data_IF_358908409758
#
_entry.id   IF_358908409758
#
_cell.length_a   1.000
_cell.length_b   1.000
_cell.length_c   1.000
_cell.angle_alpha   90.00
_cell.angle_beta   90.00
_cell.angle_gamma   90.00
#
_symmetry.space_group_name_H-M   'P 1'
#
loop_
_entity.id
_entity.type
_entity.pdbx_description
1 polymer ?
#
# COMPACT_ATOMS: atom_id res chain seq x y z
N UNK A 1 11.30 -3.25 4.47
CA UNK A 1 11.95 -2.94 5.88
C UNK A 1 12.53 -1.60 5.54
N UNK A 2 12.64 -1.06 6.91
CA UNK A 2 13.35 0.45 7.33
C UNK A 2 15.05 0.70 7.34
N UNK A 3 15.71 1.56 6.77
CA UNK A 3 16.95 1.81 6.50
C UNK A 3 17.27 2.04 7.71
N UNK A 4 16.35 2.46 8.36
CA UNK A 4 17.10 3.44 9.39
C UNK A 4 17.71 2.91 10.57
N UNK A 5 19.06 2.96 10.60
CA UNK A 5 20.21 2.59 11.55
C UNK A 5 20.71 3.91 12.13
N UNK A 6 21.71 3.19 13.52
CA UNK A 6 22.60 3.72 14.12
C UNK A 6 23.97 3.56 13.96
N UNK A 7 24.76 4.60 12.86
CA UNK A 7 26.50 4.07 13.38
C UNK A 7 27.10 4.95 13.78
N UNK A 8 28.05 4.64 15.08
CA UNK A 8 28.39 5.89 15.31
C UNK A 8 27.42 6.60 16.60
N UNK A 9 27.27 7.68 16.35
CA UNK A 9 26.54 8.66 17.28
C UNK A 9 25.62 9.28 16.11
N UNK A 10 24.99 8.49 15.16
CA UNK A 10 25.07 9.73 13.71
C UNK A 10 23.03 8.68 13.35
N UNK A 11 22.45 8.95 13.43
CA UNK A 11 21.35 8.38 13.02
C UNK A 11 21.50 7.94 11.33
N UNK A 12 21.34 7.05 10.75
CA UNK A 12 21.42 6.83 9.04
C UNK A 12 19.90 6.63 8.68
N UNK A 13 18.88 6.99 6.87
CA UNK A 13 18.02 6.74 7.07
C UNK A 13 18.16 6.96 5.63
N UNK A 14 17.11 5.91 4.62
CA UNK A 14 17.19 5.96 3.26
C UNK A 14 15.77 7.03 2.86
N UNK A 15 15.58 6.70 1.52
CA UNK A 15 14.25 7.05 1.02
C UNK A 15 12.70 6.56 1.21
N UNK A 16 12.81 5.46 1.27
CA UNK A 16 12.22 4.15 1.82
C UNK A 16 11.24 4.61 3.34
N UNK A 17 12.54 5.04 3.86
CA UNK A 17 12.14 5.38 5.76
C UNK A 17 11.22 6.60 5.26
N UNK A 18 11.66 7.30 4.34
CA UNK A 18 11.06 8.63 4.76
C UNK A 18 9.67 8.36 3.88
N UNK A 19 9.31 7.36 3.43
CA UNK A 19 8.13 6.69 2.80
C UNK A 19 7.59 6.10 4.10
N UNK A 20 8.10 5.04 4.68
CA UNK A 20 7.91 4.93 6.18
C UNK A 20 6.95 5.64 7.03
N UNK A 21 7.75 6.57 7.40
CA UNK A 21 7.51 7.93 7.95
C UNK A 21 6.55 8.71 7.93
N UNK A 22 6.12 9.28 6.74
CA UNK A 22 5.42 9.50 6.26
C UNK A 22 4.02 8.70 6.08
N UNK A 23 4.02 7.25 6.11
CA UNK A 23 2.78 6.33 6.26
C UNK A 23 2.27 6.56 7.63
N UNK A 24 3.14 6.64 8.45
CA UNK A 24 2.70 6.26 10.50
C UNK A 24 4.39 6.94 10.89
N UNK A 25 4.38 8.08 11.45
CA UNK A 25 5.49 8.06 12.70
C UNK A 25 5.65 6.95 13.61
N UNK A 26 3.84 6.88 14.40
CA UNK A 26 4.22 5.72 15.42
C UNK A 26 5.21 4.55 15.10
N UNK A 27 4.51 4.00 13.78
CA UNK A 27 4.80 2.94 13.51
C UNK A 27 6.81 2.59 12.88
N UNK A 28 6.91 3.79 12.41
CA UNK A 28 8.56 3.83 11.69
C UNK A 28 8.98 4.26 13.22
N UNK A 29 8.79 5.16 14.16
CA UNK A 29 9.38 5.34 15.71
C UNK A 29 9.39 3.53 16.26
N UNK A 30 8.52 3.00 15.86
CA UNK A 30 8.24 1.47 17.22
C UNK A 30 9.48 0.61 16.59
N UNK A 31 9.52 0.76 14.84
CA UNK A 31 10.14 -0.42 14.45
C UNK A 31 11.87 0.29 14.64
N UNK A 32 11.95 1.09 14.37
CA UNK A 32 13.48 2.48 15.05
C UNK A 32 13.80 1.66 16.72
N UNK A 33 12.80 1.63 17.10
CA UNK A 33 13.00 1.13 18.42
C UNK A 33 13.54 0.21 19.37
N UNK A 34 12.94 -1.11 17.94
CA UNK A 34 13.18 -2.40 17.98
C UNK A 34 14.62 -2.64 17.90
N UNK A 35 15.13 -1.73 16.81
CA UNK A 35 16.89 -1.99 16.33
C UNK A 35 17.35 -1.17 17.26
N UNK A 36 16.73 -0.71 18.37
CA UNK A 36 17.74 0.07 19.34
C UNK A 36 17.42 -0.52 20.41
N UNK A 37 16.64 -1.88 20.53
CA UNK A 37 16.27 -2.41 21.61
C UNK A 37 15.75 -1.48 22.80
N UNK A 38 15.19 -0.84 22.47
CA UNK A 38 14.35 0.07 22.99
C UNK A 38 12.47 -0.57 23.12
N UNK A 39 12.25 -1.90 23.00
CA UNK A 39 10.97 -2.52 22.67
C UNK A 39 11.41 -3.83 22.09
N UNK A 40 9.92 -3.99 22.08
CA UNK A 40 9.71 -6.09 21.44
C UNK A 40 10.22 -5.63 19.62
N UNK A 41 10.76 -6.82 19.42
CA UNK A 41 11.25 -6.92 18.19
C UNK A 41 9.76 -7.49 17.27
N UNK A 42 10.04 -6.71 15.99
CA UNK A 42 9.03 -6.39 15.21
C UNK A 42 9.18 -7.43 14.03
N UNK A 43 7.94 -8.60 13.95
CA UNK A 43 8.55 -9.34 12.79
C UNK A 43 7.58 -8.75 11.88
N UNK A 44 7.69 -9.04 10.62
CA UNK A 44 7.63 -8.44 9.46
C UNK A 44 7.34 -10.03 8.49
N UNK A 45 6.54 -10.66 8.71
CA UNK A 45 6.19 -11.91 8.09
C UNK A 45 4.93 -11.83 7.08
N UNK A 46 5.06 -11.15 6.06
CA UNK A 46 4.02 -11.22 4.94
C UNK A 46 3.67 -11.49 3.86
N UNK A 47 3.48 -12.65 3.51
CA UNK A 47 3.17 -13.30 2.41
C UNK A 47 3.00 -12.92 0.82
N UNK A 48 2.16 -11.70 1.53
CA UNK A 48 1.69 -10.68 0.29
C UNK A 48 3.19 -9.74 -0.63
N UNK A 49 3.23 -9.40 0.51
CA UNK A 49 4.96 -8.16 0.47
C UNK A 49 5.72 -9.06 0.18
N UNK A 50 6.31 -10.48 0.80
CA UNK A 50 7.23 -10.80 -0.26
C UNK A 50 6.81 -11.22 -1.36
N UNK A 51 5.98 -11.74 -2.04
CA UNK A 51 5.62 -12.03 -3.45
C UNK A 51 5.71 -10.36 -4.25
N UNK A 52 5.29 -9.30 -3.41
CA UNK A 52 5.24 -8.67 -4.55
C UNK A 52 6.72 -7.86 -4.52
N UNK A 53 7.17 -8.29 -3.43
CA UNK A 53 8.93 -8.03 -3.73
C UNK A 53 9.64 -8.83 -4.97
N UNK A 54 9.40 -9.98 -4.81
CA UNK A 54 9.68 -11.04 -6.05
C UNK A 54 9.11 -10.27 -7.13
N UNK A 55 8.30 -10.04 -7.72
CA UNK A 55 7.49 -9.51 -8.73
C UNK A 55 8.04 -7.72 -9.17
N UNK A 56 8.43 -7.41 -8.69
CA UNK A 56 9.23 -5.94 -8.21
C UNK A 56 10.55 -6.49 -8.66
N UNK A 57 11.21 -7.35 -8.30
CA UNK A 57 12.79 -7.59 -8.20
C UNK A 57 12.88 -7.93 -9.86
N UNK A 58 11.63 -8.99 -10.50
CA UNK A 58 11.95 -9.60 -11.15
C UNK A 58 11.16 -8.17 -12.75
N UNK A 59 10.35 -7.33 -12.15
CA UNK A 59 10.43 -6.15 -13.02
C UNK A 59 11.73 -5.66 -13.51
N UNK A 60 12.56 -5.03 -12.32
CA UNK A 60 13.78 -4.39 -12.47
C UNK A 60 14.64 -5.18 -13.55
N UNK A 61 14.48 -6.55 -12.91
CA UNK A 61 15.34 -7.55 -13.38
C UNK A 61 15.38 -7.24 -15.66
N UNK A 62 13.96 -7.39 -15.62
CA UNK A 62 13.62 -7.23 -16.91
C UNK A 62 14.28 -5.69 -17.49
N UNK A 63 13.95 -4.83 -16.87
CA UNK A 63 14.58 -3.41 -17.10
C UNK A 63 16.04 -3.14 -17.56
N UNK A 64 16.73 -4.57 -16.56
CA UNK A 64 18.25 -4.68 -16.54
C UNK A 64 18.64 -4.85 -18.02
N UNK A 65 17.97 -6.05 -18.11
CA UNK A 65 18.27 -6.55 -19.35
C UNK A 65 18.29 -6.07 -20.76
N UNK A 66 16.84 -5.65 -20.77
CA UNK A 66 16.44 -4.88 -21.76
C UNK A 66 17.50 -3.54 -21.78
N UNK A 67 18.15 -2.73 -20.93
CA UNK A 67 19.27 -2.04 -21.07
C UNK A 67 20.68 -2.45 -21.28
N UNK A 68 21.19 -4.09 -21.10
CA UNK A 68 22.15 -4.18 -21.16
C UNK A 68 22.10 -4.70 -22.59
N UNK A 69 20.99 -5.03 -23.57
CA UNK A 69 20.64 -5.07 -25.18
C UNK A 69 21.04 -3.99 -25.54
N UNK A 70 20.47 -2.94 -25.25
CA UNK A 70 20.56 -0.97 -25.68
C UNK A 70 21.71 -1.14 -25.90
N UNK A 71 22.63 -0.95 -24.12
CA UNK A 71 23.67 -0.19 -24.07
C UNK A 71 25.30 -1.44 -24.23
N UNK A 72 24.79 -2.50 -23.93
CA UNK A 72 25.98 -3.58 -23.78
C UNK A 72 26.20 -3.86 -22.52
N UNK A 73 27.71 -2.86 -21.61
CA UNK A 73 27.78 -3.20 -20.73
C UNK A 73 27.54 -2.07 -19.51
N UNK A 74 26.93 -2.46 -18.59
CA UNK A 74 26.66 -1.80 -17.15
C UNK A 74 27.69 -2.01 -16.30
N UNK A 75 27.47 -0.87 -15.57
CA UNK A 75 28.35 -0.82 -14.13
C UNK A 75 27.40 -1.14 -12.96
N UNK A 76 27.67 -2.55 -12.67
CA UNK A 76 26.79 -2.93 -11.44
C UNK A 76 27.25 -2.15 -10.09
N UNK A 77 26.66 -1.93 -9.39
CA UNK A 77 27.16 -1.30 -8.17
C UNK A 77 26.58 -2.36 -7.35
N UNK A 78 27.28 -3.14 -6.24
CA UNK A 78 27.39 -4.44 -5.47
C UNK A 78 26.46 -3.81 -4.33
N UNK A 79 25.83 -4.59 -3.38
CA UNK A 79 24.90 -4.33 -2.43
C UNK A 79 25.94 -4.37 -1.15
N UNK A 80 26.22 -2.69 -0.71
CA UNK A 80 27.05 -3.05 0.52
C UNK A 80 26.61 -3.20 1.71
N UNK A 81 27.89 -3.91 2.93
CA UNK A 81 27.33 -3.95 4.38
C UNK A 81 26.62 -2.64 4.50
N UNK A 82 26.36 -2.66 5.55
CA UNK A 82 25.40 -1.21 6.42
C UNK A 82 26.08 -1.08 7.43
N UNK A 83 26.85 -0.54 7.05
CA UNK A 83 28.15 0.15 7.72
C UNK A 83 28.73 1.63 6.91
N UNK A 84 28.72 2.25 8.52
CA UNK A 84 29.90 3.55 6.81
C UNK A 84 30.71 3.26 5.97
N UNK A 85 31.61 2.92 5.99
CA UNK A 85 32.71 2.00 5.65
C UNK A 85 32.13 1.89 4.21
N UNK A 86 31.13 0.92 3.88
CA UNK A 86 30.65 0.03 3.03
C UNK A 86 29.75 0.87 2.18
N UNK A 87 28.73 1.93 3.11
CA UNK A 87 27.50 2.68 2.13
C UNK A 87 29.23 3.82 1.43
N UNK A 88 30.09 4.26 1.98
CA UNK A 88 31.04 4.98 1.31
C UNK A 88 31.75 4.18 0.34
N UNK A 89 32.00 3.28 0.53
CA UNK A 89 32.56 2.85 -0.61
C UNK A 89 31.39 2.45 -1.81
N UNK A 90 30.50 2.31 -1.66
CA UNK A 90 29.52 1.99 -2.45
C UNK A 90 28.83 3.01 -3.40
N UNK A 91 29.20 4.54 -2.51
CA UNK A 91 29.16 5.52 -3.19
C UNK A 91 29.70 5.99 -4.06
N UNK A 92 31.53 5.91 -3.64
CA UNK A 92 32.40 5.72 -4.26
C UNK A 92 32.78 5.09 -5.53
N UNK A 93 32.01 4.18 -5.31
CA UNK A 93 31.81 3.39 -6.92
C UNK A 93 30.97 3.51 -7.21
N UNK A 94 30.28 4.47 -7.04
CA UNK A 94 29.14 5.00 -8.03
C UNK A 94 29.61 6.48 -8.69
N UNK A 95 30.52 6.99 -7.88
CA UNK A 95 31.51 7.94 -8.67
C UNK A 95 32.14 7.75 -9.45
N UNK A 96 33.34 6.62 -9.53
CA UNK A 96 33.54 6.01 -10.60
C UNK A 96 33.46 5.62 -11.60
N UNK A 97 32.61 5.32 -11.64
CA UNK A 97 31.28 4.41 -12.67
C UNK A 97 31.21 5.77 -13.69
N UNK A 98 30.40 7.00 -13.26
CA UNK A 98 29.99 7.96 -13.35
C UNK A 98 31.23 8.70 -14.21
N UNK A 99 32.58 8.80 -13.38
CA UNK A 99 33.90 9.32 -13.95
C UNK A 99 34.51 8.89 -15.33
N UNK A 100 33.96 7.54 -15.35
CA UNK A 100 33.99 6.40 -16.43
C UNK A 100 33.23 6.31 -17.65
N UNK A 101 32.14 7.45 -17.32
CA UNK A 101 31.09 7.73 -18.32
C UNK A 101 30.71 6.66 -18.61
N UNK A 102 30.00 5.44 -17.39
CA UNK A 102 29.48 4.16 -17.86
C UNK A 102 27.86 4.67 -18.66
N UNK A 103 27.53 3.80 -19.84
CA UNK A 103 26.39 4.45 -20.08
C UNK A 103 25.28 3.91 -19.05
N UNK A 104 25.43 2.93 -18.33
CA UNK A 104 24.27 2.57 -17.52
C UNK A 104 24.78 2.15 -16.20
N UNK A 105 24.70 2.80 -15.21
CA UNK A 105 24.97 2.41 -13.66
C UNK A 105 23.37 2.31 -12.99
N UNK A 106 23.80 0.27 -12.65
CA UNK A 106 22.81 -0.50 -11.86
C UNK A 106 22.92 -0.40 -10.45
N UNK A 107 21.87 -0.37 -10.02
CA UNK A 107 21.47 0.17 -8.18
C UNK A 107 22.91 1.08 -7.69
N UNK A 108 22.86 2.21 -8.38
CA UNK A 108 23.69 3.36 -8.18
C UNK A 108 23.57 3.70 -7.00
N UNK A 109 24.77 3.90 -5.61
CA UNK A 109 24.42 3.54 -4.51
C UNK A 109 25.16 5.67 -4.20
N UNK A 110 24.24 5.93 -3.44
CA UNK A 110 24.50 7.64 -2.91
C UNK A 110 24.33 7.22 -1.46
N UNK A 111 25.27 8.12 -0.42
CA UNK A 111 25.28 8.26 0.78
C UNK A 111 26.80 10.39 0.84
N UNK A 112 25.38 10.44 1.77
CA UNK A 112 25.95 11.83 2.38
C UNK A 112 26.43 11.90 3.76
N UNK A 113 26.63 10.77 4.56
CA UNK A 113 26.53 10.48 6.10
C UNK A 113 25.55 10.47 6.52
N UNK A 114 24.43 10.60 6.42
CA UNK A 114 23.35 10.94 6.75
C UNK A 114 22.19 10.20 5.85
N UNK A 115 21.85 10.36 4.91
CA UNK A 115 20.90 9.82 3.97
C UNK A 115 21.66 8.79 3.19
N UNK A 116 21.14 7.60 3.00
CA UNK A 116 21.61 6.64 1.69
C UNK A 116 20.67 6.13 0.99
N UNK A 117 20.86 6.45 -0.82
CA UNK A 117 19.49 5.84 -1.43
C UNK A 117 20.43 4.85 -2.49
N UNK A 118 19.81 4.28 -3.38
CA UNK A 118 19.90 2.99 -3.99
C UNK A 118 19.26 3.54 -5.22
N UNK A 119 19.67 4.02 -6.57
CA UNK A 119 18.78 4.76 -7.79
C UNK A 119 18.45 3.50 -8.37
N UNK A 120 18.11 2.62 -9.25
CA UNK A 120 18.00 1.51 -10.06
C UNK A 120 18.57 1.42 -11.08
N UNK A 121 18.67 2.76 -11.49
CA UNK A 121 19.14 3.30 -12.80
C UNK A 121 19.58 4.25 -12.75
N UNK A 122 21.02 4.47 -13.55
CA UNK A 122 21.32 6.06 -13.96
C UNK A 122 21.59 6.08 -15.54
N UNK A 123 21.44 6.79 -16.44
CA UNK A 123 21.53 6.22 -18.17
C UNK A 123 21.89 7.48 -18.08
N UNK A 124 23.27 7.73 -19.02
CA UNK A 124 23.84 8.81 -19.21
C UNK A 124 23.21 9.35 -20.52
N UNK A 125 22.42 11.00 -20.72
CA UNK A 125 22.53 11.32 -21.60
C UNK A 125 23.86 12.49 -21.76
N UNK A 126 24.37 12.16 -23.05
CA UNK A 126 25.24 13.26 -23.22
C UNK A 126 26.19 13.56 -22.05
N UNK A 127 26.35 14.51 -21.45
CA UNK A 127 27.22 14.70 -20.16
C UNK A 127 26.31 14.92 -19.26
N UNK A 128 24.68 14.68 -18.92
CA UNK A 128 24.38 14.33 -17.83
C UNK A 128 23.55 12.94 -17.15
N UNK A 129 23.10 12.66 -15.84
CA UNK A 129 22.81 11.49 -16.11
C UNK A 129 21.08 11.15 -15.75
N UNK A 130 20.58 10.75 -16.32
CA UNK A 130 19.21 10.95 -15.79
C UNK A 130 18.51 9.79 -15.13
N UNK A 131 18.06 9.46 -13.97
CA UNK A 131 17.47 9.03 -13.13
C UNK A 131 16.35 8.09 -13.59
N UNK A 132 16.25 6.72 -13.54
CA UNK A 132 15.36 5.93 -13.89
C UNK A 132 14.74 5.02 -12.76
N UNK A 133 13.56 4.81 -12.15
CA UNK A 133 13.69 3.74 -10.86
C UNK A 133 12.02 2.82 -11.96
N UNK A 134 12.12 1.80 -11.29
CA UNK A 134 11.35 0.78 -11.46
C UNK A 134 10.52 0.92 -10.36
N UNK A 135 9.14 0.64 -10.59
CA UNK A 135 7.71 0.44 -9.59
C UNK A 135 6.87 -0.30 -10.57
N UNK A 136 6.50 -1.64 -9.50
CA UNK A 136 5.68 -2.23 -10.00
C UNK A 136 4.21 -1.76 -10.21
N UNK A 137 3.91 -0.90 -9.66
CA UNK A 137 2.70 -0.51 -9.49
C UNK A 137 2.29 0.33 -11.10
N UNK A 138 1.13 -0.13 -11.22
CA UNK A 138 0.56 0.90 -12.77
C UNK A 138 0.06 2.14 -12.95
N UNK A 139 0.27 2.97 -11.54
CA UNK A 139 0.37 4.26 -11.48
C UNK A 139 1.50 5.21 -10.36
N UNK A 140 2.00 5.95 -11.02
CA UNK A 140 2.80 7.35 -9.83
C UNK A 140 2.16 7.13 -8.45
N UNK A 141 3.17 7.02 -7.86
CA UNK A 141 2.91 6.66 -5.78
C UNK A 141 3.93 7.75 -5.45
N UNK A 142 3.13 9.07 -4.73
CA UNK A 142 3.70 9.75 -4.40
C UNK A 142 5.04 9.53 -3.63
N UNK A 143 5.51 8.16 -3.00
CA UNK A 143 6.55 7.44 -2.21
C UNK A 143 7.63 7.69 -3.37
N UNK A 144 7.00 7.43 -4.58
CA UNK A 144 8.20 6.65 -5.71
C UNK A 144 8.81 8.11 -6.02
N UNK A 145 7.65 9.10 -6.45
CA UNK A 145 8.62 10.81 -6.50
C UNK A 145 9.50 11.17 -5.46
N UNK A 146 9.22 10.95 -3.99
CA UNK A 146 10.23 11.37 -3.07
C UNK A 146 11.50 10.72 -3.08
N UNK A 147 11.54 9.56 -3.89
CA UNK A 147 12.72 8.56 -4.34
C UNK A 147 13.32 9.44 -4.87
N UNK A 148 12.24 9.51 -6.06
CA UNK A 148 13.26 10.09 -7.59
C UNK A 148 14.02 11.76 -7.04
N UNK A 149 13.35 12.71 -6.00
CA UNK A 149 13.63 14.03 -5.86
C UNK A 149 15.10 13.49 -4.85
N UNK A 150 14.39 12.75 -3.92
CA UNK A 150 15.89 12.36 -3.12
C UNK A 150 17.60 11.67 -3.50
N UNK A 151 17.23 10.76 -4.67
CA UNK A 151 18.17 10.17 -5.59
C UNK A 151 18.69 11.61 -6.02
N UNK A 152 18.11 12.85 -6.63
CA UNK A 152 18.31 13.20 -7.51
C UNK A 152 19.07 14.73 -6.88
N UNK A 153 18.74 14.84 -5.82
CA UNK A 153 19.15 15.87 -4.93
C UNK A 153 20.78 15.21 -4.03
N UNK A 154 20.73 14.13 -3.93
CA UNK A 154 21.91 13.24 -3.35
C UNK A 154 22.38 13.37 -4.24
N UNK A 155 22.81 13.06 -5.82
CA UNK A 155 23.62 13.41 -7.01
C UNK A 155 24.17 14.58 -6.97
N UNK A 156 23.25 15.61 -7.46
CA UNK A 156 23.15 16.69 -7.29
C UNK A 156 24.69 17.36 -6.86
N UNK A 157 24.41 17.03 -5.05
CA UNK A 157 25.17 17.59 -3.99
C UNK A 157 26.46 16.79 -4.16
N UNK A 158 26.15 15.95 -4.65
CA UNK A 158 27.42 14.79 -4.71
C UNK A 158 28.76 15.17 -6.44
N UNK A 159 27.81 16.53 -6.91
CA UNK A 159 28.58 17.73 -7.85
C UNK A 159 28.29 16.41 -9.46
N UNK A 160 27.51 15.46 -9.48
CA UNK A 160 26.75 15.01 -10.29
C UNK A 160 25.96 15.60 -11.73
N UNK A 161 26.30 16.15 -12.70
CA UNK A 161 25.49 16.72 -13.57
C UNK A 161 23.85 15.91 -13.80
N UNK A 162 23.34 16.65 -13.44
CA UNK A 162 21.99 15.61 -13.24
C UNK A 162 21.05 16.18 -14.68
N UNK A 163 20.04 14.98 -15.30
CA UNK A 163 19.31 15.51 -16.62
C UNK A 163 17.87 16.22 -15.46
N UNK A 164 17.07 17.04 -16.18
CA UNK A 164 16.03 18.14 -15.29
C UNK A 164 15.05 16.99 -15.61
N UNK A 165 14.86 15.85 -16.12
CA UNK A 165 13.66 14.88 -16.04
C UNK A 165 14.39 13.44 -15.16
N UNK A 166 13.53 12.97 -14.06
CA UNK A 166 13.78 11.85 -13.65
C UNK A 166 12.70 10.66 -14.29
N UNK A 167 12.69 9.79 -14.99
CA UNK A 167 11.82 8.67 -14.88
C UNK A 167 11.42 7.34 -14.48
N UNK A 168 9.72 7.02 -14.60
CA UNK A 168 9.64 5.99 -13.27
C UNK A 168 9.05 5.45 -14.24
N UNK A 169 9.47 3.61 -14.69
CA UNK A 169 9.34 2.89 -15.48
C UNK A 169 8.24 1.92 -14.48
N UNK A 170 6.77 1.66 -15.12
CA UNK A 170 5.64 1.14 -14.39
C UNK A 170 5.82 -0.34 -14.61
N UNK A 171 4.89 -1.24 -13.71
CA UNK A 171 4.97 -2.23 -14.10
C UNK A 171 4.54 -3.02 -15.85
N UNK A 172 3.39 -1.93 -15.83
CA UNK A 172 2.92 -2.57 -17.37
C UNK A 172 4.02 -2.27 -18.49
N UNK A 173 5.07 -1.68 -18.43
CA UNK A 173 6.36 -1.00 -19.12
C UNK A 173 5.96 0.53 -19.38
N UNK A 174 4.93 0.85 -18.63
CA UNK A 174 4.60 2.98 -18.94
C UNK A 174 5.96 3.64 -18.73
N UNK A 175 6.67 4.42 -18.96
CA UNK A 175 7.49 5.19 -18.50
C UNK A 175 7.08 6.76 -18.61
N UNK A 176 7.07 7.16 -17.03
CA UNK A 176 6.26 8.56 -16.74
C UNK A 176 7.45 9.40 -16.58
N UNK A 177 7.68 10.44 -17.07
CA UNK A 177 8.63 11.69 -17.07
C UNK A 177 8.12 12.85 -15.99
N UNK A 178 9.35 13.02 -14.98
CA UNK A 178 9.12 14.24 -14.09
C UNK A 178 9.94 14.84 -13.46
N UNK A 179 9.81 16.21 -13.98
CA UNK A 179 10.59 17.34 -13.83
C UNK A 179 10.92 17.14 -12.38
N UNK A 180 12.64 17.11 -12.07
CA UNK A 180 13.32 17.05 -10.54
C UNK A 180 13.03 18.37 -10.01
N UNK A 181 13.05 19.54 -11.02
CA UNK A 181 12.81 20.64 -10.06
C UNK A 181 11.61 21.01 -9.17
N UNK A 182 10.53 20.17 -9.80
CA UNK A 182 9.33 19.65 -9.07
C UNK A 182 9.10 18.95 -7.59
N UNK A 183 10.17 18.18 -7.57
CA UNK A 183 10.23 17.15 -6.67
C UNK A 183 11.26 17.23 -5.65
N UNK A 184 12.17 18.39 -5.98
CA UNK A 184 13.60 18.36 -4.82
C UNK A 184 12.97 19.35 -3.41
N UNK A 185 12.23 20.55 -3.80
CA UNK A 185 11.22 21.28 -2.73
C UNK A 185 10.63 20.82 -1.87
N UNK A 186 10.24 19.84 -2.31
CA UNK A 186 9.09 18.82 -1.36
C UNK A 186 9.84 17.86 -0.97
N UNK A 187 10.57 17.41 -1.63
CA UNK A 187 11.65 16.05 -0.94
C UNK A 187 12.72 16.63 0.39
N UNK A 188 13.15 17.81 -0.05
CA UNK A 188 13.97 18.60 1.14
C UNK A 188 13.20 18.74 2.17
N UNK A 189 11.80 19.27 2.24
CA UNK A 189 11.00 19.69 3.14
C UNK A 189 10.97 18.20 4.16
N UNK A 190 10.32 17.04 2.97
CA UNK A 190 10.38 16.03 4.05
C UNK A 190 11.20 15.80 5.03
N UNK A 191 12.60 15.55 4.12
CA UNK A 191 13.58 15.17 4.75
C UNK A 191 14.12 16.28 5.90
N UNK A 192 13.83 17.41 6.14
CA UNK A 192 14.37 17.53 7.32
C UNK A 192 13.43 17.77 8.68
N UNK A 193 11.72 17.46 7.97
CA UNK A 193 11.15 16.52 8.93
C UNK A 193 11.62 15.54 9.54
N UNK A 194 12.01 14.44 8.89
CA UNK A 194 12.39 13.39 9.03
C UNK A 194 13.26 13.23 10.43
N UNK A 195 14.30 14.04 9.63
CA UNK A 195 15.84 14.25 10.09
C UNK A 195 16.01 14.64 11.99
N UNK A 196 14.34 15.38 11.76
CA UNK A 196 14.24 16.29 13.21
C UNK A 196 13.65 14.99 14.31
N UNK A 197 12.33 14.63 13.62
CA UNK A 197 12.03 13.35 14.12
C UNK A 197 12.89 12.47 15.15
N UNK A 198 13.87 12.20 14.25
CA UNK A 198 14.81 10.75 14.08
C UNK A 198 15.91 11.34 15.48
N UNK A 199 16.54 12.90 14.99
CA UNK A 199 17.30 13.14 16.24
C UNK A 199 16.76 13.76 17.75
N UNK A 200 15.54 14.04 17.65
CA UNK A 200 14.77 14.04 18.64
C UNK A 200 14.52 12.75 19.11
N UNK A 201 14.02 12.04 18.52
CA UNK A 201 13.60 10.48 19.48
C UNK A 201 14.43 9.85 19.92
N UNK A 202 15.81 10.02 19.10
CA UNK A 202 17.19 9.09 19.24
C UNK A 202 17.96 9.54 20.51
N UNK A 203 18.07 11.00 21.01
CA UNK A 203 18.63 11.85 21.41
C UNK A 203 17.32 11.79 23.08
N UNK A 204 15.90 11.41 22.77
CA UNK A 204 15.14 11.21 23.70
C UNK A 204 15.40 9.87 24.52
N UNK A 205 16.04 9.06 24.16
CA UNK A 205 16.65 7.67 24.80
C UNK A 205 15.29 6.99 25.32
N UNK A 206 14.31 7.14 24.68
CA UNK A 206 13.20 6.48 24.92
C UNK A 206 12.21 5.85 24.37
N UNK A 207 11.18 4.91 24.43
CA UNK A 207 10.60 3.99 23.64
C UNK A 207 9.46 5.21 23.23
N UNK A 208 8.87 5.02 21.47
CA UNK A 208 7.59 6.13 21.45
C UNK A 208 6.45 5.10 22.51
N UNK A 209 5.52 6.40 22.64
CA UNK A 209 4.36 5.77 23.46
C UNK A 209 3.20 6.49 22.31
N UNK A 210 1.97 5.52 22.60
CA UNK A 210 0.93 5.97 21.84
C UNK A 210 0.71 7.27 22.05
N UNK A 211 0.62 8.04 23.36
CA UNK A 211 0.28 9.17 23.91
C UNK A 211 0.93 10.28 23.78
N UNK A 212 2.55 9.96 22.99
CA UNK A 212 3.15 11.28 22.81
C UNK A 212 3.04 12.49 21.65
N UNK A 213 2.99 13.51 22.69
CA UNK A 213 2.46 14.30 21.55
C UNK A 213 3.70 15.11 20.39
N UNK A 214 2.77 15.04 19.05
CA UNK A 214 3.34 15.24 18.00
C UNK A 214 4.14 14.22 16.95
N UNK A 215 3.62 13.30 17.66
CA UNK A 215 4.14 11.81 16.77
C UNK A 215 2.88 11.61 16.39
N UNK A 216 2.89 11.22 14.70
CA UNK A 216 1.43 10.87 13.89
C UNK A 216 1.27 9.67 13.69
N UNK A 217 -0.08 8.90 14.71
CA UNK A 217 -0.36 7.70 13.85
C UNK A 217 -1.27 7.56 13.09
N UNK A 218 -1.24 6.50 11.92
CA UNK A 218 -2.45 6.19 10.72
C UNK A 218 -3.64 5.96 11.24
N UNK A 219 -3.56 5.25 12.30
CA UNK A 219 -5.05 4.33 12.76
C UNK A 219 -5.29 3.00 12.02
N UNK A 220 -4.30 2.42 11.07
CA UNK A 220 -4.75 1.88 9.96
C UNK A 220 -3.88 0.62 10.10
N UNK A 221 -2.07 0.98 10.15
CA UNK A 221 -1.68 -0.30 10.55
C UNK A 221 -1.78 -1.53 11.41
N UNK A 222 -0.95 -2.11 11.92
CA UNK A 222 -0.90 -3.38 12.37
C UNK A 222 -0.82 -2.69 13.72
N UNK A 223 0.42 -1.97 13.96
CA UNK A 223 0.88 -1.53 14.97
C UNK A 223 0.02 -0.81 16.02
N UNK A 224 -0.56 0.31 15.21
CA UNK A 224 -2.06 1.12 15.50
C UNK A 224 -2.83 0.84 15.55
N UNK A 225 -3.44 -0.77 14.95
CA UNK A 225 -4.56 -1.45 15.59
C UNK A 225 -4.64 -2.18 16.58
N UNK A 226 -3.37 -2.58 16.74
CA UNK A 226 -2.72 -3.24 18.09
C UNK A 226 -3.16 -2.42 19.49
N UNK A 227 -2.62 -1.46 19.09
CA UNK A 227 -3.07 0.23 20.28
C UNK A 227 -4.66 0.05 20.35
N UNK A 228 -5.50 0.53 19.36
CA UNK A 228 -6.87 0.59 19.34
C UNK A 228 -7.41 -0.50 20.40
N UNK A 229 -7.12 -1.71 19.86
CA UNK A 229 -7.77 -3.32 20.53
C UNK A 229 -7.68 -2.59 21.74
N UNK A 230 -6.13 -3.03 22.40
CA UNK A 230 -5.55 -2.81 23.83
C UNK A 230 -6.37 -1.62 24.75
N UNK A 231 -6.47 -0.36 23.63
CA UNK A 231 -7.07 0.69 24.66
C UNK A 231 -8.73 0.82 24.74
N UNK A 232 -9.21 -0.34 23.52
CA UNK A 232 -11.47 -0.42 23.74
C UNK A 232 -11.48 0.66 22.51
N UNK A 233 -10.84 1.08 22.55
CA UNK A 233 -10.63 2.91 21.08
C UNK A 233 -11.84 2.87 20.34
N UNK A 234 -12.07 4.03 20.37
CA UNK A 234 -13.70 4.34 19.40
C UNK A 234 -13.28 4.40 17.90
N UNK A 235 -12.07 4.40 17.48
CA UNK A 235 -11.76 4.25 16.29
C UNK A 235 -12.46 2.64 15.39
N UNK A 236 -12.55 1.69 16.72
CA UNK A 236 -12.75 0.08 16.40
C UNK A 236 -14.20 0.16 16.05
N UNK A 237 -15.34 1.33 16.34
CA UNK A 237 -16.23 1.11 16.03
C UNK A 237 -16.58 1.40 14.31
N UNK A 238 -17.17 0.76 13.98
CA UNK A 238 -17.48 0.76 12.06
C UNK A 238 -18.45 1.88 11.65
N UNK A 239 -17.83 2.62 10.96
CA UNK A 239 -18.02 4.01 10.61
C UNK A 239 -17.83 5.05 11.43
N UNK A 240 -16.65 4.95 12.47
CA UNK A 240 -16.21 6.18 13.05
C UNK A 240 -15.30 6.73 12.32
N UNK A 241 -15.50 7.91 12.19
CA UNK A 241 -14.00 9.29 11.22
C UNK A 241 -13.34 9.43 12.41
N UNK A 242 -12.02 9.85 12.53
CA UNK A 242 -11.35 10.46 13.28
C UNK A 242 -11.62 12.00 13.82
N UNK A 243 -12.20 12.49 13.08
CA UNK A 243 -12.76 13.87 13.59
C UNK A 243 -14.03 13.49 14.66
N UNK A 244 -14.81 12.35 14.58
CA UNK A 244 -15.85 12.12 15.65
C UNK A 244 -15.19 11.66 16.51
N UNK A 245 -14.31 10.55 16.62
CA UNK A 245 -13.40 10.07 17.89
C UNK A 245 -13.00 11.64 18.49
N UNK A 246 -12.78 12.70 17.52
CA UNK A 246 -12.31 13.41 18.51
C UNK A 246 -12.81 14.41 19.43
N UNK A 247 -14.19 14.40 18.64
CA UNK A 247 -15.34 14.69 19.60
C UNK A 247 -15.66 14.06 20.95
N UNK A 248 -15.83 13.05 20.69
CA UNK A 248 -15.88 12.07 21.79
C UNK A 248 -15.00 12.24 22.86
N UNK A 249 -13.83 12.01 22.40
CA UNK A 249 -12.98 12.03 23.53
C UNK A 249 -12.76 13.53 24.28
N UNK A 250 -13.30 14.97 23.51
CA UNK A 250 -13.02 15.69 24.20
C UNK A 250 -14.49 16.06 25.08
N UNK A 251 -15.48 14.99 24.59
CA UNK A 251 -16.41 14.75 25.95
C UNK A 251 -16.32 13.80 26.91
N UNK A 252 -15.28 12.97 26.71
CA UNK A 252 -15.00 12.19 27.83
C UNK A 252 -15.61 11.14 27.68
N UNK A 253 -15.92 10.09 26.42
CA UNK A 253 -16.23 9.06 26.19
C UNK A 253 -14.45 8.71 25.08
N UNK A 254 -14.39 7.58 25.96
CA UNK A 254 -12.69 7.18 25.61
C UNK A 254 -12.83 5.88 24.89
N UNK A 255 -13.62 4.67 25.30
CA UNK A 255 -14.16 3.81 24.47
C UNK A 255 -15.07 3.06 23.79
N UNK A 256 -15.38 2.15 23.50
CA UNK A 256 -16.91 1.41 22.75
C UNK A 256 -17.51 1.45 23.54
N UNK A 257 -17.24 0.94 25.10
CA UNK A 257 -17.78 0.37 25.99
C UNK A 257 -18.62 1.53 26.33
N UNK A 258 -17.98 2.79 26.67
CA UNK A 258 -18.53 4.22 27.18
C UNK A 258 -18.96 4.46 26.12
N UNK A 259 -18.86 4.55 24.86
CA UNK A 259 -19.89 4.83 23.77
C UNK A 259 -21.21 4.12 23.43
N UNK A 260 -21.18 2.80 23.80
CA UNK A 260 -22.09 1.73 23.89
C UNK A 260 -23.15 2.27 25.10
N UNK A 261 -22.80 2.97 26.34
CA UNK A 261 -23.89 2.93 27.52
C UNK A 261 -23.92 4.15 27.56
N UNK A 262 -23.64 5.37 26.73
CA UNK A 262 -23.58 6.65 26.70
C UNK A 262 -25.16 7.20 26.37
N UNK A 263 -25.24 8.08 27.44
CA UNK A 263 -26.58 8.73 27.11
C UNK A 263 -26.34 10.48 26.98
N UNK A 264 -27.35 11.59 26.27
CA UNK A 264 -27.31 12.30 26.25
C UNK A 264 -26.72 13.25 24.96
N UNK A 265 -25.83 14.30 24.71
CA UNK A 265 -25.85 15.05 23.67
C UNK A 265 -24.59 15.05 23.82
N UNK A 266 -23.68 15.07 22.38
CA UNK A 266 -22.05 15.27 22.19
C UNK A 266 -21.82 16.54 21.39
N UNK A 267 -21.06 17.89 22.24
CA UNK A 267 -20.84 19.22 21.56
C UNK A 267 -20.20 18.38 19.89
N UNK A 268 -20.94 19.49 18.82
CA UNK A 268 -20.14 19.14 17.42
C UNK A 268 -20.91 17.96 16.96
N UNK A 269 -21.26 17.18 17.77
CA UNK A 269 -21.87 15.79 17.04
C UNK A 269 -23.11 15.75 17.04
N UNK A 270 -23.79 15.22 15.63
CA UNK A 270 -25.10 15.57 15.29
C UNK A 270 -26.18 14.69 15.94
N UNK A 271 -27.05 15.05 16.64
CA UNK A 271 -28.02 13.32 17.30
C UNK A 271 -28.28 12.61 16.58
N UNK A 272 -28.46 12.63 15.17
CA UNK A 272 -27.90 11.02 14.52
C UNK A 272 -27.14 10.49 13.99
N UNK A 273 -25.68 11.36 14.10
CA UNK A 273 -24.66 10.88 14.09
C UNK A 273 -24.12 9.54 15.11
N UNK A 274 -24.53 10.94 16.47
CA UNK A 274 -24.00 9.92 17.91
C UNK A 274 -25.28 9.05 18.01
N UNK A 275 -26.40 9.07 17.34
CA UNK A 275 -27.16 7.63 17.84
C UNK A 275 -26.94 6.45 17.00
N UNK A 276 -26.35 7.14 15.52
CA UNK A 276 -25.96 5.71 14.38
C UNK A 276 -24.43 4.98 15.22
N UNK A 277 -23.61 5.92 15.87
CA UNK A 277 -22.49 4.99 16.37
C UNK A 277 -22.21 4.46 17.91
N UNK A 278 -23.30 5.00 18.06
CA UNK A 278 -23.65 4.28 19.85
C UNK A 278 -24.29 3.07 19.58
N UNK A 279 -25.43 3.12 18.05
CA UNK A 279 -26.04 1.77 18.24
C UNK A 279 -25.26 0.39 17.87
N UNK A 280 -24.24 1.15 16.61
CA UNK A 280 -23.39 0.12 16.07
C UNK A 280 -22.20 -0.05 17.26
N UNK A 281 -21.87 0.81 18.06
CA UNK A 281 -21.14 0.51 19.38
C UNK A 281 -21.71 -0.82 20.19
N UNK A 282 -23.05 -0.54 20.75
CA UNK A 282 -23.86 -1.51 20.93
C UNK A 282 -23.79 -2.80 20.62
N UNK A 283 -24.07 -3.19 19.64
CA UNK A 283 -24.37 -4.38 18.41
C UNK A 283 -22.61 -4.91 18.89
N UNK A 284 -21.75 -4.51 18.90
CA UNK A 284 -20.45 -4.55 18.60
C UNK A 284 -19.86 -5.35 19.93
N UNK A 285 -20.21 -4.78 21.18
CA UNK A 285 -19.75 -4.92 22.43
C UNK A 285 -20.72 -6.38 22.85
N UNK A 286 -22.22 -6.22 22.34
CA UNK A 286 -22.59 -7.43 22.66
C UNK A 286 -22.23 -8.77 22.10
N UNK A 287 -21.70 -8.92 20.79
CA UNK A 287 -21.26 -9.50 20.15
C UNK A 287 -19.84 -9.82 20.61
N UNK A 288 -18.90 -8.85 21.05
CA UNK A 288 -17.74 -9.60 21.85
C UNK A 288 -17.99 -9.99 23.13
N UNK A 289 -19.15 -9.96 24.34
CA UNK A 289 -19.80 -10.38 24.91
C UNK A 289 -20.17 -11.69 24.83
N UNK A 290 -21.13 -11.79 23.79
CA UNK A 290 -21.91 -13.34 23.65
C UNK A 290 -20.85 -13.89 22.90
N UNK A 291 -19.90 -13.99 21.81
CA UNK A 291 -19.18 -14.62 20.85
C UNK A 291 -20.19 -15.12 20.04
N UNK A 292 -21.27 -14.08 19.52
CA UNK A 292 -22.40 -14.54 18.39
C UNK A 292 -22.52 -13.54 17.57
N UNK A 293 -22.02 -13.60 16.25
CA UNK A 293 -22.72 -12.09 15.29
C UNK A 293 -24.22 -11.39 15.98
N UNK A 294 -24.20 -10.27 16.02
CA UNK A 294 -25.12 -9.15 16.56
C UNK A 294 -25.46 -8.12 15.35
N UNK A 295 -26.59 -8.37 15.26
CA UNK A 295 -27.26 -6.53 14.21
C UNK A 295 -28.29 -6.13 14.67
N UNK A 296 -28.86 -5.06 14.02
CA UNK A 296 -29.99 -4.61 14.22
C UNK A 296 -30.27 -4.11 12.44
N UNK A 297 -31.75 -4.31 12.02
CA UNK A 297 -31.93 -3.31 11.29
C UNK A 297 -32.61 -2.08 11.70
N UNK A 298 -31.53 -0.77 11.33
CA UNK A 298 -32.32 0.81 11.43
C UNK A 298 -33.42 0.57 10.57
N UNK A 299 -33.40 0.51 9.46
CA UNK A 299 -34.35 1.04 8.15
C UNK A 299 -34.37 -0.74 7.17
N UNK A 300 -35.44 -0.58 7.73
CA UNK A 300 -36.22 -2.15 6.02
C UNK A 300 -36.65 -1.70 4.97
N UNK A 301 -36.83 -0.37 5.14
CA UNK A 301 -37.64 -0.01 3.62
C UNK A 301 -36.81 -0.25 2.24
N UNK A 302 -35.55 0.20 2.33
CA UNK A 302 -34.79 -0.58 1.51
C UNK A 302 -34.66 -2.05 0.58
N UNK A 303 -35.28 -3.13 1.67
CA UNK A 303 -35.16 -4.48 1.27
C UNK A 303 -36.19 -4.58 0.45
N UNK A 304 -37.40 -3.47 0.76
CA UNK A 304 -38.56 -3.52 0.00
C UNK A 304 -38.52 -3.30 -1.82
N UNK A 305 -37.22 -2.71 -2.17
CA UNK A 305 -36.97 -2.58 -3.16
C UNK A 305 -36.26 -3.36 -4.53
N UNK A 306 -35.70 -4.66 -3.20
CA UNK A 306 -35.23 -5.93 -3.98
C UNK A 306 -37.01 -6.75 -4.99
N UNK A 307 -36.32 -6.74 -6.12
CA UNK A 307 -37.65 -7.87 -6.83
C UNK A 307 -37.95 -9.36 -5.79
N UNK A 308 -39.20 -9.77 -6.11
CA UNK A 308 -39.69 -10.88 -5.35
C UNK A 308 -38.64 -11.85 -6.05
N UNK A 309 -38.52 -12.84 -4.90
CA UNK A 309 -37.60 -14.17 -5.48
C UNK A 309 -38.23 -14.70 -6.94
N UNK A 310 -37.00 -15.18 -7.54
CA UNK A 310 -37.07 -16.11 -8.19
C UNK A 310 -36.40 -17.42 -8.70
N UNK A 311 -37.07 -18.41 -8.81
CA UNK A 311 -36.36 -19.70 -8.74
C UNK A 311 -35.20 -19.88 -9.59
N UNK A 312 -35.50 -18.90 -10.86
CA UNK A 312 -34.10 -18.56 -11.60
C UNK A 312 -32.58 -17.88 -11.11
N UNK A 313 -32.94 -17.15 -10.15
CA UNK A 313 -31.86 -16.33 -9.65
C UNK A 313 -30.79 -16.63 -9.60
N UNK A 314 -29.85 -15.68 -9.83
CA UNK A 314 -27.83 -16.10 -9.18
C UNK A 314 -27.48 -15.28 -8.60
N UNK A 315 -26.84 -15.70 -7.73
CA UNK A 315 -25.98 -15.19 -6.96
C UNK A 315 -24.51 -15.22 -7.40
N UNK A 316 -23.90 -13.99 -7.88
CA UNK A 316 -22.27 -14.05 -8.33
C UNK A 316 -21.50 -13.26 -8.31
N UNK A 317 -20.54 -13.60 -7.77
CA UNK A 317 -19.00 -13.26 -7.13
C UNK A 317 -17.86 -13.28 -7.96
N UNK A 318 -16.77 -12.77 -7.80
CA UNK A 318 -15.30 -13.08 -8.43
C UNK A 318 -14.60 -13.13 -7.41
N UNK A 319 -13.62 -14.02 -7.78
CA UNK A 319 -12.02 -13.95 -6.92
C UNK A 319 -10.99 -13.51 -7.74
N UNK A 320 -9.95 -12.76 -7.25
CA UNK A 320 -9.03 -11.70 -8.64
C UNK A 320 -8.09 -12.05 -8.01
N UNK A 321 -7.23 -12.23 -9.01
CA UNK A 321 -5.79 -11.85 -8.66
C UNK A 321 -4.87 -10.90 -9.07
N UNK A 322 -4.57 -9.38 -8.66
CA UNK A 322 -4.25 -8.37 -9.61
C UNK A 322 -2.94 -8.55 -9.37
N UNK A 323 -2.33 -9.94 -9.14
CA UNK A 323 -0.53 -10.27 -9.11
C UNK A 323 -0.20 -10.80 -10.52
N UNK A 324 -1.07 -11.72 -11.18
CA UNK A 324 -1.27 -12.80 -11.83
C UNK A 324 -0.81 -11.91 -13.12
N UNK A 325 0.04 -12.56 -13.79
CA UNK A 325 0.43 -11.88 -15.26
C UNK A 325 1.71 -13.11 -15.76
N UNK A 326 1.24 -13.50 -16.64
CA UNK A 326 1.72 -14.39 -17.86
C UNK A 326 3.03 -13.49 -18.72
N UNK A 327 2.79 -12.35 -18.83
CA UNK A 327 4.15 -11.77 -19.74
C UNK A 327 4.74 -10.81 -18.92
N UNK A 328 4.46 -10.02 -17.34
CA UNK A 328 5.29 -9.38 -16.99
C UNK A 328 4.45 -7.50 -17.62
N UNK A 329 3.67 -7.54 -18.50
CA UNK A 329 2.96 -6.40 -19.25
C UNK A 329 1.39 -6.68 -18.68
N UNK A 330 0.83 -7.83 -18.76
CA UNK A 330 -0.60 -7.61 -18.54
C UNK A 330 -0.60 -8.24 -17.47
N UNK A 331 -1.63 -7.55 -16.62
CA UNK A 331 -1.70 -8.04 -14.82
C UNK A 331 -3.57 -7.91 -14.28
N UNK A 332 -3.34 -9.02 -13.90
CA UNK A 332 -4.84 -9.28 -13.11
C UNK A 332 -5.32 -10.65 -13.60
N UNK A 333 -5.93 -11.43 -13.16
CA UNK A 333 -6.70 -12.50 -13.43
C UNK A 333 -7.88 -12.61 -12.48
N UNK A 334 -8.73 -12.85 -13.06
CA UNK A 334 -10.32 -13.37 -12.27
C UNK A 334 -10.52 -15.03 -12.25
N UNK A 335 -9.93 -15.33 -11.75
CA UNK A 335 -9.63 -16.73 -11.25
C UNK A 335 -10.86 -17.66 -10.69
N UNK A 336 -11.97 -17.47 -10.25
CA UNK A 336 -13.23 -17.69 -9.88
C UNK A 336 -14.40 -16.94 -10.39
N UNK A 337 -15.02 -17.41 -11.24
CA UNK A 337 -16.56 -16.82 -10.99
C UNK A 337 -17.35 -18.32 -10.30
N UNK A 338 -17.84 -17.38 -9.31
CA UNK A 338 -18.19 -18.07 -8.40
C UNK A 338 -19.70 -18.03 -8.72
N UNK A 339 -20.94 -18.99 -8.37
CA UNK A 339 -22.25 -18.42 -8.93
C UNK A 339 -23.11 -20.15 -7.81
N UNK A 340 -23.70 -18.93 -7.09
CA UNK A 340 -24.54 -19.95 -6.07
C UNK A 340 -26.19 -19.91 -7.23
N UNK A 341 -26.79 -21.28 -7.14
CA UNK A 341 -28.41 -20.86 -7.77
C UNK A 341 -29.18 -21.04 -6.42
N UNK A 342 -30.29 -20.35 -7.28
CA UNK A 342 -31.47 -20.37 -6.13
C UNK A 342 -32.72 -21.64 -5.87
N UNK A 343 -32.87 -21.80 -5.55
CA UNK A 343 -34.62 -22.66 -5.41
C UNK A 343 -33.32 -24.07 -5.03
N UNK A 344 -32.23 -24.38 -5.29
CA UNK A 344 -31.25 -25.97 -4.99
C UNK A 344 -30.19 -25.36 -3.69
N UNK A 345 -30.48 -26.08 -2.38
CA UNK A 345 -29.73 -26.10 -1.09
C UNK A 345 -28.20 -26.67 -1.94
N UNK A 346 -27.38 -25.72 -1.53
CA UNK A 346 -26.01 -25.81 -1.54
C UNK A 346 -25.56 -25.53 -3.09
N UNK A 347 -26.31 -25.26 -4.08
CA UNK A 347 -25.83 -25.52 -5.09
C UNK A 347 -25.31 -24.22 -5.77
N UNK A 348 -23.43 -24.60 -5.56
CA UNK A 348 -22.44 -23.91 -5.95
C UNK A 348 -21.85 -24.15 -6.71
N UNK A 349 -21.76 -23.48 -8.39
CA UNK A 349 -20.85 -23.62 -9.22
C UNK A 349 -19.31 -22.82 -9.58
N UNK A 350 -18.66 -23.44 -9.25
CA UNK A 350 -17.37 -22.65 -9.25
C UNK A 350 -16.81 -23.04 -10.63
N UNK A 351 -16.55 -21.71 -11.77
CA UNK A 351 -15.63 -21.69 -12.62
C UNK A 351 -14.46 -21.22 -12.45
N UNK A 352 -13.87 -21.75 -12.56
CA UNK A 352 -12.02 -21.79 -12.30
C UNK A 352 -11.20 -21.18 -13.96
N UNK A 353 -10.44 -20.97 -12.92
CA UNK A 353 -9.33 -19.92 -14.46
C UNK A 353 -7.87 -20.06 -13.53
N UNK A 354 -6.87 -20.21 -14.46
CA UNK A 354 -5.95 -20.68 -14.03
C UNK A 354 -4.63 -19.75 -15.15
N UNK A 355 -5.63 -19.08 -16.25
CA UNK A 355 -4.53 -18.14 -17.33
C UNK A 355 -5.82 -17.50 -17.89
N UNK A 356 -5.25 -16.92 -18.94
CA UNK A 356 -6.17 -16.28 -19.87
C UNK A 356 -7.06 -16.65 -20.53
N UNK A 357 -6.67 -18.04 -20.94
CA UNK A 357 -7.26 -19.07 -21.87
C UNK A 357 -8.54 -19.35 -21.07
N UNK A 358 -8.48 -19.86 -20.00
CA UNK A 358 -9.40 -20.27 -18.92
C UNK A 358 -9.90 -19.16 -18.38
N UNK A 359 -9.67 -17.98 -18.72
CA UNK A 359 -10.60 -16.81 -17.61
C UNK A 359 -11.77 -16.42 -18.93
N UNK A 360 -11.90 -16.52 -20.30
CA UNK A 360 -12.36 -16.54 -21.39
C UNK A 360 -12.75 -17.64 -21.43
N UNK A 361 -13.03 -18.94 -21.11
CA UNK A 361 -13.72 -19.84 -21.27
C UNK A 361 -14.65 -20.09 -20.07
N UNK A 362 -14.10 -19.43 -18.90
CA UNK A 362 -14.86 -19.32 -17.73
C UNK A 362 -16.42 -18.32 -18.17
N UNK A 363 -15.58 -17.33 -18.24
CA UNK A 363 -16.86 -16.29 -19.38
C UNK A 363 -17.68 -16.50 -20.14
N UNK A 364 -17.08 -17.41 -21.36
CA UNK A 364 -18.05 -18.02 -22.13
C UNK A 364 -18.80 -19.05 -20.85
N UNK A 365 -18.84 -19.77 -20.50
CA UNK A 365 -19.38 -20.49 -19.64
C UNK A 365 -20.14 -20.24 -18.84
N UNK A 366 -20.15 -18.83 -18.10
CA UNK A 366 -21.24 -18.37 -17.51
C UNK A 366 -22.29 -17.55 -18.00
N UNK A 367 -21.67 -16.99 -19.48
CA UNK A 367 -22.79 -16.40 -20.11
C UNK A 367 -23.94 -17.81 -20.64
N UNK A 368 -23.27 -18.62 -21.10
CA UNK A 368 -24.03 -19.87 -21.58
C UNK A 368 -24.94 -20.50 -20.13
N UNK A 369 -24.56 -20.74 -19.58
CA UNK A 369 -25.39 -20.91 -17.98
C UNK A 369 -26.47 -19.59 -17.83
N UNK A 370 -25.78 -18.20 -17.87
CA UNK A 370 -27.49 -17.65 -17.87
C UNK A 370 -28.13 -17.42 -19.06
N UNK A 371 -27.20 -17.30 -20.17
CA UNK A 371 -28.27 -17.39 -21.44
C UNK A 371 -29.28 -19.26 -21.14
N UNK A 372 -28.95 -20.28 -20.81
CA UNK A 372 -29.90 -21.21 -20.71
C UNK A 372 -30.92 -20.95 -19.57
N UNK A 373 -30.22 -20.52 -18.21
CA UNK A 373 -31.03 -20.20 -17.52
C UNK A 373 -32.27 -18.84 -17.56
N UNK A 374 -32.25 -18.53 -18.21
CA UNK A 374 -33.29 -17.13 -18.38
C UNK A 374 -34.35 -17.78 -19.94
N UNK A 375 -33.61 -18.92 -20.55
CA UNK A 375 -34.76 -19.23 -21.47
C UNK A 375 -35.73 -20.38 -20.45
N UNK A 376 -35.34 -21.18 -19.29
CA UNK A 376 -36.40 -21.33 -18.48
C UNK A 376 -36.87 -20.63 -17.37
N UNK A 377 -36.45 -19.52 -17.18
CA UNK A 377 -36.58 -18.55 -15.67
C UNK A 377 -36.85 -17.10 -16.66
N UNK A 378 -37.62 -16.40 -17.40
CA UNK A 378 -37.20 -15.03 -18.39
C UNK A 378 -36.96 -13.81 -17.27
N UNK A 379 -37.99 -13.88 -16.34
CA UNK A 379 -37.58 -13.38 -14.94
C UNK A 379 -36.82 -13.66 -14.04
N UNK A 380 -35.62 -13.94 -14.02
CA UNK A 380 -34.64 -14.29 -13.04
C UNK A 380 -34.02 -13.04 -12.73
N UNK A 381 -33.10 -12.63 -11.97
CA UNK A 381 -32.30 -11.93 -11.18
C UNK A 381 -30.76 -12.37 -11.26
N UNK A 382 -29.96 -11.48 -11.40
CA UNK A 382 -28.42 -11.78 -10.99
C UNK A 382 -28.29 -11.20 -10.23
N UNK A 383 -27.94 -11.15 -8.72
CA UNK A 383 -27.61 -10.46 -7.64
C UNK A 383 -26.20 -10.63 -7.39
N UNK A 384 -25.20 -9.07 -7.62
CA UNK A 384 -23.81 -9.50 -7.16
C UNK A 384 -23.71 -8.14 -5.59
N UNK A 385 -22.39 -7.97 -5.12
CA UNK A 385 -22.52 -7.20 -4.25
C UNK A 385 -21.31 -5.75 -4.86
N UNK A 386 -22.16 -4.87 -5.20
CA UNK A 386 -21.57 -3.42 -5.83
C UNK A 386 -21.13 -3.71 -6.80
N UNK A 387 -20.42 -2.64 -7.34
CA UNK A 387 -20.38 -2.57 -8.81
C UNK A 387 -18.99 -3.43 -9.51
N UNK A 388 -18.23 -4.28 -8.49
CA UNK A 388 -17.18 -4.40 -9.24
C UNK A 388 -17.23 -6.07 -10.27
N UNK A 389 -18.13 -6.67 -9.81
CA UNK A 389 -18.66 -7.80 -11.12
C UNK A 389 -19.41 -7.49 -12.79
N UNK A 390 -19.79 -6.31 -12.44
CA UNK A 390 -20.18 -5.26 -13.81
C UNK A 390 -19.22 -4.67 -14.32
N UNK A 391 -17.90 -4.26 -13.78
CA UNK A 391 -16.92 -3.60 -14.61
C UNK A 391 -15.82 -4.66 -15.08
N UNK A 392 -15.68 -5.93 -14.03
CA UNK A 392 -14.66 -7.13 -14.56
C UNK A 392 -15.32 -7.70 -15.63
N UNK A 393 -16.54 -8.01 -15.62
CA UNK A 393 -17.69 -8.38 -17.03
C UNK A 393 -17.21 -7.81 -18.23
N UNK A 394 -17.50 -6.35 -18.46
CA UNK A 394 -17.63 -5.67 -19.52
C UNK A 394 -16.14 -5.27 -19.78
N UNK A 395 -14.93 -5.60 -18.46
CA UNK A 395 -13.58 -5.50 -18.80
C UNK A 395 -12.99 -6.93 -20.13
N UNK A 396 -13.57 -7.76 -19.28
CA UNK A 396 -13.27 -9.25 -19.67
C UNK A 396 -13.84 -9.75 -21.22
N UNK A 397 -14.92 -8.94 -21.42
CA UNK A 397 -15.92 -8.90 -22.53
C UNK A 397 -15.22 -8.16 -23.39
N UNK A 398 -14.44 -6.87 -23.14
CA UNK A 398 -13.63 -6.20 -24.28
C UNK A 398 -12.25 -6.71 -24.54
N UNK A 399 -11.81 -7.82 -24.28
CA UNK A 399 -10.37 -8.34 -24.25
C UNK A 399 -10.44 -9.85 -25.24
#
# INVERSE_FOLDING_TARGET
VAXVFVAGDVVVYSASDLAAAARCEFAFLRHFDSKLGRGPAISAEDDLLARTTELGNEHERRTLDRLRDQFGEIAVIGHPAYTLAGLTAAAEATQRAIADRAPVVYQAAMFDGRFVGFADFLIRDRERYRITDTKLARSPKVTALMQLGAYTDALTGAGVPVAPEADLELGDGTVVHFRVSDLIPVYRAQRAELQRLLDEHYAADTAVCWDDHGVRACFRCELCMEELRRRDDLLLVAGMRVSQREKLLDAGITTIGGLASHTGAVPELSANALAKLAAQAKVQVQQRDTGTPQYEISDPQPLALLPEPNPGDLFFDFEGDPLWTADGHEWGLEYLFGVLEAGKKGAFRPLWAHDRRDERKALTDFLALVAKRRKRHPNMHIYHYAPYEKTALLRLAGR
#
